data_IF_207487416293
#
_entry.id   IF_207487416293
#
_cell.length_a   1.000
_cell.length_b   1.000
_cell.length_c   1.000
_cell.angle_alpha   90.00
_cell.angle_beta   90.00
_cell.angle_gamma   90.00
#
_symmetry.space_group_name_H-M   'P 1'
#
loop_
_entity.id
_entity.type
_entity.pdbx_description
1 polymer ?
#
# COMPACT_ATOMS: atom_id res chain seq x y z
N UNK A 1 -6.90 23.02 -0.90
CA UNK A 1 -6.13 21.92 0.13
C UNK A 1 -4.43 22.25 0.54
N UNK A 2 -3.88 22.81 -1.08
CA UNK A 2 -2.04 22.79 -0.72
C UNK A 2 -2.16 24.12 -0.10
N UNK A 3 -2.16 25.01 0.13
CA UNK A 3 -2.40 26.18 0.10
C UNK A 3 -2.33 26.59 1.45
N UNK A 4 -3.68 25.65 2.33
CA UNK A 4 -3.92 25.33 3.77
C UNK A 4 -2.59 24.30 4.31
N UNK A 5 -1.91 23.56 3.72
CA UNK A 5 -0.85 22.56 3.96
C UNK A 5 0.33 23.51 3.84
N UNK A 6 0.70 24.43 2.99
CA UNK A 6 1.40 25.39 3.02
C UNK A 6 1.53 26.37 4.11
N UNK A 7 0.27 26.94 4.64
CA UNK A 7 -0.11 28.17 5.73
C UNK A 7 0.32 27.48 6.64
N UNK A 8 0.00 26.21 7.37
CA UNK A 8 0.07 25.48 8.64
C UNK A 8 1.19 25.20 8.71
N UNK A 9 2.22 24.50 7.72
CA UNK A 9 3.28 23.69 7.91
C UNK A 9 4.60 24.76 7.87
N UNK A 10 4.34 26.04 7.44
CA UNK A 10 5.53 27.08 7.02
C UNK A 10 6.53 26.74 6.00
N UNK A 11 5.89 25.84 4.85
CA UNK A 11 6.75 25.45 4.05
C UNK A 11 5.90 25.49 3.05
N UNK A 12 7.01 25.52 1.28
CA UNK A 12 6.23 25.53 0.08
C UNK A 12 6.23 23.85 -0.36
N UNK A 13 4.92 23.72 -1.14
CA UNK A 13 5.25 22.17 -1.23
C UNK A 13 5.13 22.33 -2.82
N UNK A 14 6.06 21.02 -3.54
CA UNK A 14 5.72 21.15 -4.65
C UNK A 14 4.66 21.31 -5.55
N UNK A 15 4.68 21.73 -6.71
CA UNK A 15 3.44 21.68 -7.45
C UNK A 15 2.95 20.29 -8.73
N UNK A 16 4.38 19.61 -8.49
CA UNK A 16 4.71 18.60 -9.96
C UNK A 16 4.57 17.59 -8.82
N UNK A 17 3.50 17.01 -9.52
CA UNK A 17 3.63 15.31 -8.60
C UNK A 17 4.74 14.48 -8.82
N UNK A 18 5.42 13.89 -7.26
CA UNK A 18 5.98 12.82 -7.18
C UNK A 18 6.36 11.72 -8.30
N UNK A 19 7.25 10.47 -7.98
CA UNK A 19 7.56 9.45 -9.00
C UNK A 19 6.31 8.52 -8.06
N UNK A 20 5.42 7.80 -9.10
CA UNK A 20 5.13 6.25 -9.12
C UNK A 20 6.04 5.01 -8.72
N UNK A 21 5.50 4.33 -8.19
CA UNK A 21 6.15 3.19 -8.12
C UNK A 21 7.45 2.60 -8.92
N UNK A 22 6.25 2.45 -9.97
CA UNK A 22 7.57 2.24 -10.86
C UNK A 22 8.35 3.09 -11.62
N UNK A 23 8.33 4.14 -11.56
CA UNK A 23 9.34 5.28 -12.03
C UNK A 23 10.40 5.50 -11.00
N UNK A 24 9.54 5.24 -9.44
CA UNK A 24 10.80 5.16 -8.78
C UNK A 24 12.35 4.26 -8.84
N UNK A 25 11.61 2.70 -9.44
CA UNK A 25 12.90 2.09 -9.74
C UNK A 25 13.54 1.99 -10.79
N UNK A 26 13.27 2.65 -12.03
CA UNK A 26 13.65 3.35 -13.12
C UNK A 26 14.79 4.96 -12.89
N UNK A 27 14.49 5.91 -11.88
CA UNK A 27 14.75 6.61 -11.30
C UNK A 27 16.47 6.08 -10.38
N UNK A 28 15.97 5.09 -9.73
CA UNK A 28 17.18 4.81 -8.73
C UNK A 28 17.84 3.63 -9.60
N UNK A 29 17.63 3.30 -10.64
CA UNK A 29 18.87 2.58 -11.47
C UNK A 29 19.53 3.45 -12.64
N UNK A 30 18.71 4.93 -12.58
CA UNK A 30 19.47 6.07 -13.01
C UNK A 30 20.83 7.04 -12.31
N UNK A 31 20.35 7.01 -10.75
CA UNK A 31 20.84 7.86 -9.65
C UNK A 31 20.24 8.65 -9.34
N UNK A 32 18.88 8.95 -10.10
CA UNK A 32 18.34 9.92 -9.70
C UNK A 32 17.32 9.92 -8.42
N UNK A 33 17.20 9.16 -7.94
CA UNK A 33 16.19 8.18 -6.54
C UNK A 33 17.10 7.62 -5.98
N UNK A 34 17.75 8.40 -4.43
CA UNK A 34 18.32 7.88 -3.90
C UNK A 34 18.41 7.45 -2.53
N UNK A 35 17.05 7.89 -2.03
CA UNK A 35 16.76 7.31 -0.64
C UNK A 35 15.28 6.96 -0.79
N UNK A 36 14.90 5.84 -0.05
CA UNK A 36 13.68 5.23 0.32
C UNK A 36 13.02 4.99 1.87
N UNK A 37 12.09 5.84 2.19
CA UNK A 37 11.50 5.44 3.56
C UNK A 37 10.18 4.38 2.98
N UNK A 38 10.21 3.05 3.43
CA UNK A 38 9.10 1.34 2.98
C UNK A 38 8.54 1.36 4.16
N UNK A 39 7.41 1.88 4.31
CA UNK A 39 6.67 1.55 5.42
C UNK A 39 5.94 0.16 5.19
N UNK A 40 5.45 -0.66 5.70
CA UNK A 40 4.49 -1.73 6.01
C UNK A 40 4.12 -2.71 4.44
N UNK A 41 5.08 -2.69 3.53
CA UNK A 41 5.04 -2.86 2.15
C UNK A 41 6.20 -4.20 1.86
N UNK A 42 6.09 -4.74 1.31
CA UNK A 42 7.16 -5.38 0.64
C UNK A 42 7.17 -5.43 -0.90
N UNK A 43 7.72 -4.29 -1.35
CA UNK A 43 7.92 -4.26 -2.89
C UNK A 43 8.73 -5.35 -3.44
N UNK A 44 9.85 -5.93 -3.05
CA UNK A 44 10.33 -7.00 -3.44
C UNK A 44 9.48 -8.28 -3.90
N UNK A 45 8.43 -8.34 -3.37
CA UNK A 45 7.45 -9.21 -3.64
C UNK A 45 6.11 -8.90 -4.35
N UNK A 46 5.87 -7.50 -4.34
CA UNK A 46 4.50 -7.31 -4.86
C UNK A 46 4.64 -6.43 -6.15
N UNK A 47 5.84 -6.34 -6.65
CA UNK A 47 6.43 -5.11 -7.82
C UNK A 47 6.46 -6.09 -8.76
N UNK A 48 5.98 -5.87 -9.86
CA UNK A 48 6.55 -7.01 -11.05
C UNK A 48 7.61 -6.58 -11.66
N UNK A 49 8.46 -7.64 -12.38
CA UNK A 49 10.04 -8.00 -12.74
C UNK A 49 10.80 -7.74 -11.62
N UNK A 50 10.33 -8.79 -10.37
CA UNK A 50 11.78 -8.50 -9.41
C UNK A 50 13.13 -8.27 -9.54
N UNK A 51 13.64 -8.83 -10.49
CA UNK A 51 14.94 -8.51 -10.95
C UNK A 51 15.61 -6.90 -11.07
N UNK A 52 14.31 -6.27 -11.79
CA UNK A 52 14.46 -4.95 -12.09
C UNK A 52 14.38 -4.27 -10.37
N UNK A 53 13.16 -4.72 -10.32
CA UNK A 53 12.99 -3.87 -8.37
C UNK A 53 14.29 -4.56 -7.14
N UNK A 54 14.69 -5.36 -7.36
CA UNK A 54 15.96 -5.68 -6.39
C UNK A 54 17.10 -5.21 -6.86
N UNK A 55 17.46 -4.67 -7.98
CA UNK A 55 18.76 -4.08 -8.47
C UNK A 55 18.47 -2.91 -8.33
N UNK A 56 17.36 -2.63 -8.26
CA UNK A 56 17.10 -0.57 -8.20
C UNK A 56 16.96 -0.68 -6.32
N UNK A 57 16.22 -0.96 -6.10
CA UNK A 57 16.64 -1.20 -4.18
C UNK A 57 18.09 -1.42 -3.86
N UNK A 58 19.06 -2.50 -4.73
CA UNK A 58 20.53 -2.44 -4.26
C UNK A 58 21.01 -1.12 -4.55
N UNK A 59 20.57 0.12 -5.59
CA UNK A 59 21.11 0.80 -6.27
C UNK A 59 21.09 1.93 -5.01
N UNK A 60 20.44 2.61 -4.20
CA UNK A 60 20.12 2.83 -3.09
C UNK A 60 21.00 3.53 -2.28
N UNK A 61 20.65 4.85 -1.68
CA UNK A 61 22.10 4.80 -1.56
C UNK A 61 21.54 5.04 0.39
N UNK A 62 20.28 5.05 0.84
CA UNK A 62 19.67 5.03 1.90
C UNK A 62 17.93 4.59 1.61
N UNK A 63 18.26 3.03 1.88
CA UNK A 63 16.89 2.32 2.03
C UNK A 63 16.98 2.09 3.66
N UNK A 64 15.46 2.54 3.96
CA UNK A 64 14.93 2.89 5.63
C UNK A 64 13.86 1.81 5.28
N UNK A 65 13.32 0.28 5.65
CA UNK A 65 12.10 -0.12 5.96
C UNK A 65 11.68 -0.48 7.24
N UNK A 66 10.33 0.02 7.32
CA UNK A 66 9.42 -0.39 8.53
C UNK A 66 8.59 -1.37 8.20
N UNK A 67 8.80 -2.56 8.98
CA UNK A 67 7.83 -3.67 9.14
C UNK A 67 7.54 -4.50 10.18
N UNK A 68 6.81 -5.06 10.02
CA UNK A 68 6.71 -6.14 11.27
C UNK A 68 7.04 -7.43 11.32
N UNK A 69 7.53 -7.55 10.03
CA UNK A 69 8.22 -9.08 9.78
C UNK A 69 9.49 -8.66 8.75
N UNK A 70 11.06 -9.67 8.67
CA UNK A 70 11.99 -9.36 8.09
C UNK A 70 11.96 -9.84 7.21
N UNK A 71 10.67 -8.81 5.59
CA UNK A 71 10.26 -9.42 4.76
C UNK A 71 11.21 -9.40 3.46
N UNK A 72 11.36 -9.75 2.48
CA UNK A 72 12.15 -9.89 1.52
C UNK A 72 13.10 -8.50 1.22
N UNK A 73 11.83 -7.26 1.14
CA UNK A 73 12.36 -5.96 0.58
C UNK A 73 13.38 -5.34 1.92
N UNK A 74 13.19 -6.30 3.42
CA UNK A 74 14.21 -5.45 4.54
C UNK A 74 15.54 -6.43 4.36
N UNK A 75 15.39 -7.18 3.41
CA UNK A 75 17.18 -7.85 2.65
C UNK A 75 18.25 -6.99 1.90
N UNK A 76 17.37 -5.60 1.70
CA UNK A 76 17.78 -4.88 1.02
C UNK A 76 18.09 -3.86 1.91
N UNK A 77 17.21 -3.47 2.53
CA UNK A 77 17.46 -2.63 3.71
C UNK A 77 18.76 -2.01 4.41
N UNK A 78 19.09 -0.76 4.59
CA UNK A 78 20.67 -0.12 5.57
C UNK A 78 20.25 -0.07 6.68
N UNK A 79 19.10 0.32 6.92
CA UNK A 79 18.40 0.15 8.30
C UNK A 79 16.92 -0.22 8.31
N UNK A 80 17.01 -1.27 9.17
CA UNK A 80 15.17 -1.96 9.58
C UNK A 80 14.53 -1.29 11.28
N UNK A 81 13.35 -1.16 10.74
CA UNK A 81 12.69 -0.35 12.14
C UNK A 81 11.71 -1.64 12.33
N UNK A 82 11.38 -1.82 13.65
CA UNK A 82 10.77 -2.67 13.92
C UNK A 82 9.43 -1.52 13.75
N UNK A 83 8.49 -2.77 12.94
CA UNK A 83 6.74 -2.13 13.40
C UNK A 83 5.99 -2.71 14.31
N UNK A 84 4.58 -2.38 14.09
CA UNK A 84 3.67 -2.32 15.31
C UNK A 84 2.54 -3.10 14.30
N UNK A 85 2.23 -3.83 15.14
CA UNK A 85 0.62 -4.65 14.67
C UNK A 85 -0.71 -3.78 15.37
N UNK A 86 -1.80 -3.96 14.42
CA UNK A 86 -2.92 -3.67 14.66
C UNK A 86 -3.59 -3.75 15.88
N UNK A 87 -3.30 -4.57 16.67
CA UNK A 87 -2.99 -4.95 18.39
C UNK A 87 -2.01 -3.95 19.50
N UNK A 88 -0.95 -3.48 18.97
CA UNK A 88 -0.15 -3.20 19.33
C UNK A 88 -0.41 -1.16 19.16
N UNK A 89 -0.89 -0.46 18.77
CA UNK A 89 -1.05 0.44 18.57
C UNK A 89 -2.83 1.48 18.68
N UNK A 90 -2.53 2.91 18.22
CA UNK A 90 -4.13 3.36 18.93
C UNK A 90 -3.88 4.23 17.66
N UNK A 91 -5.21 4.44 16.77
CA UNK A 91 -5.59 5.22 16.22
C UNK A 91 -6.53 5.18 15.13
N UNK A 92 -6.88 5.21 14.02
CA UNK A 92 -8.22 5.01 12.98
C UNK A 92 -7.97 4.29 11.84
N UNK A 93 -8.66 3.12 11.53
CA UNK A 93 -8.34 2.30 10.28
C UNK A 93 -9.42 3.42 9.55
N UNK A 94 -9.65 3.38 8.26
CA UNK A 94 -10.69 3.53 7.05
C UNK A 94 -10.85 1.65 6.35
N UNK A 95 -11.56 1.38 5.94
CA UNK A 95 -11.97 -0.08 5.02
C UNK A 95 -12.35 0.71 3.71
N UNK A 96 -12.50 -0.28 3.19
CA UNK A 96 -12.87 -0.51 1.76
C UNK A 96 -14.52 0.34 1.38
N UNK A 97 -15.12 0.34 1.93
CA UNK A 97 -16.73 0.92 2.84
C UNK A 97 -16.39 2.54 2.54
N UNK A 98 -15.17 3.30 2.92
CA UNK A 98 -14.87 4.53 3.42
C UNK A 98 -15.07 4.54 5.07
N UNK A 99 -15.31 3.57 5.86
CA UNK A 99 -15.85 3.72 7.14
C UNK A 99 -14.54 3.67 8.01
N UNK A 100 -14.17 5.32 8.57
CA UNK A 100 -13.28 5.11 9.76
C UNK A 100 -13.23 4.81 10.99
N UNK A 101 -12.78 3.96 11.45
CA UNK A 101 -13.25 3.28 12.88
C UNK A 101 -12.21 3.62 14.04
N UNK A 102 -12.30 3.26 15.44
CA UNK A 102 -10.69 3.30 16.11
C UNK A 102 -10.28 1.98 15.91
N UNK A 103 -9.09 1.91 16.12
CA UNK A 103 -8.36 0.87 16.37
C UNK A 103 -7.41 1.34 17.88
N UNK A 104 -7.62 -0.02 19.06
CA UNK A 104 -7.44 0.81 20.47
C UNK A 104 -5.97 -0.32 20.80
N UNK A 105 -5.03 0.14 21.18
CA UNK A 105 -4.04 -0.57 21.75
C UNK A 105 -4.43 -1.63 23.24
N UNK A 106 -4.46 -3.40 22.18
CA UNK A 106 -4.42 -3.95 23.41
C UNK A 106 -3.09 -4.37 23.73
N UNK A 107 -2.22 -4.10 23.37
CA UNK A 107 -0.67 -5.16 24.30
C UNK A 107 0.37 -3.95 23.74
N UNK A 108 1.74 -4.00 24.66
CA UNK A 108 2.93 -2.99 24.12
C UNK A 108 2.97 -3.60 22.82
N UNK A 109 4.09 -2.79 22.39
CA UNK A 109 4.25 -2.95 20.93
C UNK A 109 5.78 -3.59 21.12
N UNK A 110 6.15 -4.61 20.30
CA UNK A 110 7.64 -5.51 20.98
C UNK A 110 8.52 -5.15 20.57
N UNK A 111 8.78 -3.90 19.42
CA UNK A 111 9.45 -3.09 18.95
C UNK A 111 9.66 -2.08 19.94
N UNK A 112 8.72 -1.78 20.65
CA UNK A 112 9.06 -0.65 22.11
C UNK A 112 8.45 0.62 21.22
N UNK A 113 8.26 0.67 19.87
CA UNK A 113 7.18 2.01 19.58
C UNK A 113 5.82 1.52 18.31
N UNK A 114 5.10 2.39 18.53
CA UNK A 114 3.98 2.24 17.25
C UNK A 114 4.68 2.87 15.95
N UNK A 115 4.11 2.74 15.09
CA UNK A 115 4.30 2.82 13.94
C UNK A 115 4.63 4.58 14.08
N UNK A 116 3.84 4.93 13.99
CA UNK A 116 3.64 6.91 14.06
C UNK A 116 4.37 7.37 15.04
N UNK A 117 4.59 6.75 16.32
CA UNK A 117 5.35 7.71 17.10
C UNK A 117 7.53 6.89 16.78
N UNK A 118 7.36 5.70 15.58
CA UNK A 118 8.75 5.50 14.88
C UNK A 118 8.96 7.03 13.71
N UNK A 119 7.73 6.60 12.83
CA UNK A 119 7.57 8.31 11.48
C UNK A 119 8.00 9.33 12.48
N UNK A 120 7.08 9.39 13.59
CA UNK A 120 7.80 11.34 14.08
C UNK A 120 8.99 11.02 14.73
N UNK A 121 9.61 10.02 15.31
CA UNK A 121 10.91 10.22 15.73
C UNK A 121 11.72 10.55 14.14
N UNK A 122 11.70 9.87 12.93
CA UNK A 122 12.31 10.06 11.66
C UNK A 122 12.16 11.75 11.68
N UNK A 123 10.85 11.84 11.31
CA UNK A 123 10.59 13.25 11.22
C UNK A 123 11.19 14.50 11.66
N UNK A 124 11.44 14.46 13.32
CA UNK A 124 12.10 14.87 14.26
C UNK A 124 14.05 14.68 13.90
N UNK A 125 13.83 13.98 13.63
CA UNK A 125 15.47 13.38 13.42
C UNK A 125 15.96 14.42 12.07
N UNK A 126 15.06 14.30 10.77
CA UNK A 126 15.40 15.11 9.51
C UNK A 126 14.84 16.63 10.10
N UNK A 127 14.42 17.24 11.40
CA UNK A 127 14.62 18.59 11.69
C UNK A 127 13.02 18.93 11.06
N UNK A 128 12.11 18.58 11.35
CA UNK A 128 10.46 18.56 12.01
C UNK A 128 10.39 18.76 13.24
N UNK A 129 9.81 20.09 13.29
CA UNK A 129 9.48 20.28 14.80
C UNK A 129 7.75 20.05 15.09
N UNK A 130 7.91 18.21 14.82
CA UNK A 130 6.49 17.85 15.44
C UNK A 130 6.29 17.36 17.00
N UNK A 131 5.33 16.93 17.54
CA UNK A 131 5.61 16.79 19.25
C UNK A 131 4.28 16.43 19.28
N UNK A 132 3.55 15.85 18.51
CA UNK A 132 2.23 14.82 18.34
C UNK A 132 2.19 13.74 19.86
N UNK A 133 1.38 14.26 20.90
CA UNK A 133 1.53 13.24 21.97
C UNK A 133 0.34 11.58 21.96
N UNK A 134 -0.45 11.64 20.83
CA UNK A 134 -1.20 10.83 20.63
C UNK A 134 -1.59 10.72 19.14
N UNK A 135 -1.83 9.95 18.36
CA UNK A 135 -3.03 9.52 17.16
C UNK A 135 -4.17 10.73 16.88
N UNK A 136 -4.80 10.97 18.27
CA UNK A 136 -6.06 12.01 18.02
C UNK A 136 -5.41 13.33 17.52
N UNK A 137 -4.37 14.27 18.35
CA UNK A 137 -3.78 15.21 17.85
C UNK A 137 -3.44 15.27 16.29
N UNK A 138 -2.50 14.01 15.84
CA UNK A 138 -2.83 13.89 14.18
C UNK A 138 -4.07 13.84 13.73
N UNK A 139 -5.13 13.24 14.44
CA UNK A 139 -6.21 13.08 13.36
C UNK A 139 -7.04 14.75 13.29
N UNK A 140 -6.59 15.71 14.84
CA UNK A 140 -7.35 16.83 14.36
C UNK A 140 -6.60 17.66 13.46
N UNK A 141 -5.36 17.40 13.29
CA UNK A 141 -4.63 18.12 12.28
C UNK A 141 -5.20 17.57 11.03
N UNK A 142 -5.02 16.69 10.86
CA UNK A 142 -5.83 16.15 9.83
C UNK A 142 -7.09 16.77 9.14
N UNK A 143 -7.98 16.54 10.24
CA UNK A 143 -9.45 17.21 10.27
C UNK A 143 -9.39 18.64 9.67
N UNK A 144 -8.41 19.49 10.38
CA UNK A 144 -8.11 20.63 10.16
C UNK A 144 -7.73 21.48 8.66
N UNK A 145 -6.84 20.52 8.11
CA UNK A 145 -6.53 20.85 7.36
C UNK A 145 -6.84 20.28 5.97
N UNK A 146 -8.07 18.95 6.45
CA UNK A 146 -8.74 18.38 4.79
C UNK A 146 -9.88 18.26 4.78
N UNK A 147 -10.75 19.17 3.99
CA UNK A 147 -12.06 19.32 4.28
C UNK A 147 -13.04 18.67 3.94
N UNK A 148 -12.71 17.42 3.33
CA UNK A 148 -13.14 16.02 3.59
C UNK A 148 -13.29 15.21 4.73
N UNK A 149 -12.46 15.26 5.85
CA UNK A 149 -12.23 14.97 7.17
C UNK A 149 -12.76 15.84 8.37
N UNK A 150 -13.31 17.33 8.13
CA UNK A 150 -13.40 18.01 8.94
C UNK A 150 -14.21 17.89 10.11
N UNK A 151 -15.12 16.97 9.86
CA UNK A 151 -16.00 16.25 10.92
C UNK A 151 -15.49 14.88 11.36
N UNK A 152 -14.50 14.67 10.78
CA UNK A 152 -14.12 13.12 11.86
C UNK A 152 -13.31 13.58 13.23
N UNK A 153 -13.90 13.21 14.12
CA UNK A 153 -13.44 13.57 15.46
C UNK A 153 -13.23 12.18 16.21
N UNK A 154 -12.91 11.77 17.01
CA UNK A 154 -12.43 10.74 17.98
C UNK A 154 -13.73 10.36 18.79
N UNK A 155 -14.21 11.33 19.64
CA UNK A 155 -15.70 11.48 20.15
C UNK A 155 -16.54 10.98 19.38
N UNK A 156 -16.57 11.81 18.10
CA UNK A 156 -17.69 11.52 16.84
C UNK A 156 -17.72 9.94 17.06
N UNK A 157 -16.71 9.37 16.44
CA UNK A 157 -16.08 8.00 16.16
C UNK A 157 -16.68 7.47 17.46
N UNK A 158 -15.79 7.42 18.63
CA UNK A 158 -16.59 6.71 20.17
C UNK A 158 -18.30 6.35 20.21
N UNK A 159 -18.94 7.79 19.90
CA UNK A 159 -20.21 7.70 19.66
C UNK A 159 -20.66 7.07 18.96
N UNK A 160 -20.46 7.11 17.29
CA UNK A 160 -21.24 6.60 16.24
C UNK A 160 -20.65 4.97 16.10
N UNK A 161 -19.27 4.97 16.67
CA UNK A 161 -18.29 3.22 16.19
C UNK A 161 -17.55 3.37 14.71
N UNK A 162 -17.96 4.49 14.37
CA UNK A 162 -17.43 4.87 12.82
C UNK A 162 -17.94 5.90 12.45
N UNK A 163 -16.94 6.70 11.48
CA UNK A 163 -18.00 7.62 10.75
C UNK A 163 -17.21 7.45 9.20
N UNK A 164 -18.33 7.56 8.03
CA UNK A 164 -18.53 7.09 6.85
C UNK A 164 -17.86 8.43 6.19
N UNK A 165 -16.63 8.24 5.53
CA UNK A 165 -15.93 9.34 4.08
C UNK A 165 -16.86 9.62 3.53
N UNK A 166 -16.62 11.01 2.70
CA UNK A 166 -15.94 12.15 3.59
C UNK A 166 -17.19 12.27 4.75
N UNK A 167 -16.61 13.18 5.48
CA UNK A 167 -17.46 13.99 6.35
C UNK A 167 -16.62 15.38 6.95
N UNK A 168 -17.63 16.46 6.57
CA UNK A 168 -17.42 17.32 6.36
C UNK A 168 -18.12 18.50 7.17
N UNK A 169 -18.50 18.18 8.19
CA UNK A 169 -19.03 19.10 9.26
C UNK A 169 -19.24 17.96 10.91
N UNK A 170 -18.94 18.44 11.98
CA UNK A 170 -19.47 17.81 13.28
C UNK A 170 -20.57 17.52 13.30
N UNK A 171 -21.76 17.39 12.73
CA UNK A 171 -23.04 17.59 12.85
C UNK A 171 -23.54 16.03 11.78
N UNK A 172 -22.73 16.06 10.54
CA UNK A 172 -23.12 14.63 10.47
C UNK A 172 -22.79 13.68 10.04
N UNK A 173 -22.95 12.60 10.26
CA UNK A 173 -22.48 10.87 10.82
C UNK A 173 -21.52 10.55 9.58
N UNK A 174 -21.43 11.12 8.67
CA UNK A 174 -20.80 11.15 7.12
C UNK A 174 -21.37 11.36 6.02
N UNK A 175 -20.71 10.64 4.85
CA UNK A 175 -21.49 9.84 3.63
C UNK A 175 -21.69 8.80 3.27
N UNK A 176 -23.14 8.32 3.62
CA UNK A 176 -23.33 6.70 3.32
C UNK A 176 -23.24 6.10 2.02
N UNK A 177 -24.12 7.57 1.22
CA UNK A 177 -24.27 7.37 -0.43
C UNK A 177 -23.24 8.43 -1.12
N UNK A 178 -21.85 7.82 -1.88
CA UNK A 178 -21.53 9.07 -2.42
C UNK A 178 -22.61 9.50 -3.52
N UNK A 179 -22.19 11.34 -4.10
CA UNK A 179 -22.74 11.71 -5.24
C UNK A 179 -24.25 11.27 -5.58
N UNK A 180 -24.71 11.23 -4.23
CA UNK A 180 -26.10 10.68 -4.82
C UNK A 180 -26.81 12.21 -5.31
N UNK A 181 -26.71 13.53 -5.06
CA UNK A 181 -27.20 14.90 -5.93
C UNK A 181 -26.50 14.95 -7.40
N UNK A 182 -25.32 15.09 -7.22
CA UNK A 182 -24.52 15.14 -8.36
C UNK A 182 -22.96 14.86 -7.95
N UNK A 183 -22.00 14.79 -9.24
CA UNK A 183 -20.66 14.13 -9.22
C UNK A 183 -19.66 15.76 -8.64
N UNK A 184 -19.18 15.77 -7.67
CA UNK A 184 -17.52 16.93 -7.58
C UNK A 184 -17.44 17.45 -9.00
N UNK A 185 -17.04 16.44 -9.81
CA UNK A 185 -16.79 17.24 -11.20
C UNK A 185 -17.45 17.35 -12.06
N UNK A 186 -18.91 17.15 -12.00
CA UNK A 186 -19.64 18.17 -13.42
C UNK A 186 -19.91 16.70 -13.56
N UNK A 187 -20.47 16.65 -14.82
CA UNK A 187 -21.22 15.33 -15.34
C UNK A 187 -19.55 14.71 -16.06
N UNK A 188 -19.89 13.56 -16.84
CA UNK A 188 -19.01 12.84 -16.96
C UNK A 188 -18.28 13.13 -18.43
N UNK A 189 -17.30 12.68 -18.82
CA UNK A 189 -16.99 13.20 -20.17
C UNK A 189 -16.37 11.62 -20.54
N UNK A 190 -17.24 11.39 -22.20
CA UNK A 190 -15.96 10.41 -22.54
C UNK A 190 -14.60 10.98 -23.21
N UNK A 191 -14.14 9.75 -22.69
CA UNK A 191 -12.93 9.94 -23.58
C UNK A 191 -12.12 9.13 -24.65
N UNK A 192 -12.04 9.57 -25.57
CA UNK A 192 -11.74 9.04 -26.83
C UNK A 192 -10.45 8.10 -26.55
N UNK A 193 -10.16 6.55 -26.42
CA UNK A 193 -8.50 5.68 -26.46
C UNK A 193 -9.10 4.92 -27.63
N UNK A 194 -7.69 4.85 -28.45
CA UNK A 194 -7.23 3.79 -29.17
C UNK A 194 -6.81 2.88 -28.60
N UNK A 195 -7.33 1.41 -29.21
CA UNK A 195 -6.94 0.22 -28.89
C UNK A 195 -5.45 0.13 -28.91
N UNK A 196 -4.66 0.06 -27.76
CA UNK A 196 -2.99 -0.02 -27.97
C UNK A 196 -2.88 -2.07 -27.59
N UNK A 197 -3.05 -2.64 -28.40
CA UNK A 197 -2.31 -3.62 -28.33
C UNK A 197 -1.17 -4.38 -27.49
N UNK A 198 -1.40 -5.47 -26.47
CA UNK A 198 0.02 -5.39 -25.71
C UNK A 198 1.28 -5.93 -26.30
N UNK A 199 2.26 -5.83 -26.01
CA UNK A 199 3.42 -6.30 -26.61
C UNK A 199 3.44 -7.76 -26.25
N UNK A 200 2.88 -8.46 -25.04
CA UNK A 200 3.08 -9.73 -25.01
C UNK A 200 2.38 -10.73 -25.49
N UNK A 201 2.51 -10.73 -26.74
CA UNK A 201 1.78 -11.86 -27.35
C UNK A 201 2.04 -13.06 -27.90
N UNK A 202 1.38 -14.22 -27.67
CA UNK A 202 1.80 -15.38 -28.02
C UNK A 202 2.38 -15.57 -29.06
N UNK A 203 3.48 -16.44 -29.43
CA UNK A 203 4.06 -16.66 -30.11
C UNK A 203 4.44 -18.45 -29.99
N UNK A 204 5.18 -18.66 -30.95
CA UNK A 204 5.52 -19.96 -31.50
C UNK A 204 6.50 -20.24 -30.11
N UNK A 205 7.21 -19.77 -29.47
CA UNK A 205 8.47 -20.00 -28.65
C UNK A 205 7.26 -19.91 -27.34
N UNK A 206 6.49 -19.31 -27.26
CA UNK A 206 5.70 -18.77 -26.23
C UNK A 206 4.66 -18.70 -26.45
N UNK A 207 3.65 -20.19 -26.37
CA UNK A 207 2.89 -20.56 -27.17
C UNK A 207 1.27 -20.30 -26.21
N UNK A 208 1.16 -19.62 -24.82
CA UNK A 208 0.32 -19.48 -23.59
C UNK A 208 0.05 -17.75 -23.30
N UNK A 209 -0.82 -17.93 -22.56
CA UNK A 209 -0.93 -16.34 -22.02
C UNK A 209 -1.20 -17.18 -20.24
N UNK A 210 -0.45 -16.40 -19.97
CA UNK A 210 -0.70 -16.62 -18.23
C UNK A 210 -1.29 -15.08 -17.53
N UNK A 211 -2.17 -15.70 -17.30
CA UNK A 211 -2.66 -15.16 -15.71
C UNK A 211 -2.90 -15.00 -14.66
N UNK A 212 -2.66 -13.79 -13.50
CA UNK A 212 -2.80 -14.50 -12.01
C UNK A 212 -3.99 -14.51 -11.80
N UNK A 213 -4.53 -15.19 -10.98
CA UNK A 213 -5.66 -15.10 -9.65
C UNK A 213 -5.52 -14.70 -8.37
N UNK A 214 -6.61 -14.21 -7.62
CA UNK A 214 -6.61 -13.89 -6.13
C UNK A 214 -7.39 -15.00 -5.81
N UNK A 215 -6.42 -15.80 -4.93
CA UNK A 215 -6.41 -16.75 -3.63
C UNK A 215 -7.56 -16.18 -2.65
N UNK A 216 -8.47 -16.32 -2.11
CA UNK A 216 -9.37 -16.24 -1.07
C UNK A 216 -8.75 -16.48 0.52
N UNK A 217 -7.55 -17.33 0.71
CA UNK A 217 -6.98 -17.63 1.76
C UNK A 217 -5.91 -16.78 2.16
N UNK A 218 -5.26 -16.14 0.91
CA UNK A 218 -4.40 -15.16 0.67
C UNK A 218 -4.59 -13.77 0.77
N UNK A 219 -3.70 -12.67 1.36
CA UNK A 219 -3.88 -10.94 1.53
C UNK A 219 -2.29 -10.84 0.08
N UNK A 220 -3.07 -10.06 -0.77
CA UNK A 220 -1.65 -10.29 -1.48
C UNK A 220 -0.73 -10.80 -1.60
N UNK A 221 0.11 -10.66 -1.33
CA UNK A 221 1.64 -11.54 -1.81
C UNK A 221 1.42 -12.41 -0.43
N UNK A 222 0.88 -12.69 0.43
CA UNK A 222 0.65 -13.28 1.78
C UNK A 222 1.80 -13.06 2.66
N UNK A 223 2.38 -11.82 2.76
CA UNK A 223 3.51 -11.35 3.54
C UNK A 223 2.93 -11.99 5.74
N UNK A 224 1.67 -11.45 4.89
CA UNK A 224 1.23 -12.05 7.08
C UNK A 224 0.23 -13.01 6.76
N UNK A 225 -0.80 -13.73 5.98
CA UNK A 225 -1.03 -14.70 5.87
C UNK A 225 -0.60 -15.71 5.44
N UNK A 226 0.45 -15.89 4.47
CA UNK A 226 1.45 -16.95 4.83
C UNK A 226 1.93 -17.60 6.28
N UNK A 227 2.07 -16.54 7.41
CA UNK A 227 2.58 -17.03 8.50
C UNK A 227 1.52 -17.22 9.48
N UNK A 228 0.19 -17.61 8.83
CA UNK A 228 -0.54 -17.73 9.90
C UNK A 228 -1.47 -19.00 9.52
N UNK A 229 -2.32 -19.91 9.82
CA UNK A 229 -3.23 -20.83 9.48
C UNK A 229 -3.59 -21.22 8.01
N UNK A 230 -4.07 -19.49 7.49
CA UNK A 230 -4.31 -19.34 6.24
C UNK A 230 -3.20 -20.26 5.39
N UNK A 231 -2.61 -20.53 5.35
CA UNK A 231 -1.11 -21.06 4.53
C UNK A 231 -1.54 -22.56 4.47
N UNK A 232 -2.27 -23.00 5.54
CA UNK A 232 -2.48 -24.86 4.92
C UNK A 232 -3.91 -25.35 3.93
N UNK A 233 -4.45 -23.76 3.62
CA UNK A 233 -5.33 -24.07 2.74
C UNK A 233 -4.82 -23.94 1.17
N UNK A 234 -3.50 -23.14 1.21
CA UNK A 234 -3.28 -23.04 0.15
C UNK A 234 -1.65 -22.96 0.43
N UNK A 235 -0.75 -24.47 0.64
CA UNK A 235 0.41 -23.90 0.90
C UNK A 235 1.14 -23.85 -0.36
N UNK A 236 1.10 -24.06 -1.22
CA UNK A 236 1.93 -23.65 -2.29
C UNK A 236 1.04 -23.37 -3.87
N UNK A 237 1.97 -22.49 -4.40
CA UNK A 237 1.50 -21.68 -5.66
C UNK A 237 1.07 -22.81 -6.52
N UNK A 238 0.03 -23.06 -7.30
CA UNK A 238 -0.88 -23.91 -7.92
C UNK A 238 -0.48 -23.03 -9.81
N UNK A 239 -0.28 -24.02 -10.59
CA UNK A 239 -0.75 -23.56 -12.10
C UNK A 239 -1.94 -24.27 -11.98
N UNK A 240 -2.95 -23.84 -12.94
CA UNK A 240 -4.33 -24.30 -13.61
C UNK A 240 -4.06 -24.06 -15.27
N UNK A 241 -4.46 -25.19 -15.56
CA UNK A 241 -4.19 -25.16 -17.19
C UNK A 241 -5.20 -25.98 -17.30
N UNK A 242 -5.79 -26.11 -18.88
CA UNK A 242 -6.58 -26.35 -19.76
C UNK A 242 -5.88 -27.81 -20.09
N UNK A 243 -6.91 -28.70 -19.70
CA UNK A 243 -6.33 -30.44 -19.79
C UNK A 243 -5.60 -30.88 -21.54
N UNK A 244 -6.19 -30.43 -22.16
CA UNK A 244 -5.73 -30.59 -23.61
C UNK A 244 -4.44 -29.54 -23.46
N UNK A 245 -4.43 -28.73 -23.12
CA UNK A 245 -2.92 -28.17 -23.06
C UNK A 245 -1.93 -28.36 -22.53
N UNK A 246 -2.02 -29.23 -21.25
CA UNK A 246 -1.47 -30.27 -20.37
C UNK A 246 -1.12 -31.57 -21.35
N UNK A 247 -2.19 -32.21 -21.68
CA UNK A 247 -2.07 -33.08 -22.26
C UNK A 247 -0.91 -33.57 -23.38
N UNK A 248 -1.02 -32.04 -24.34
CA UNK A 248 -0.34 -31.51 -25.37
C UNK A 248 1.37 -31.32 -25.31
N UNK A 249 1.48 -31.51 -23.89
CA UNK A 249 3.05 -31.18 -23.48
C UNK A 249 3.32 -32.07 -22.30
N UNK A 250 2.47 -33.37 -22.50
CA UNK A 250 2.79 -34.20 -21.45
C UNK A 250 2.52 -34.31 -20.28
N UNK A 251 1.99 -33.22 -19.47
CA UNK A 251 1.80 -33.14 -17.86
C UNK A 251 0.54 -33.63 -17.64
N UNK A 252 1.11 -34.11 -16.23
CA UNK A 252 -0.49 -34.78 -15.44
C UNK A 252 -0.79 -34.13 -14.67
N UNK A 253 -2.00 -34.02 -13.59
CA UNK A 253 -2.31 -33.26 -12.35
C UNK A 253 -1.44 -33.78 -11.25
N UNK A 254 -0.92 -32.97 -10.67
CA UNK A 254 0.05 -32.89 -9.32
C UNK A 254 1.62 -32.81 -10.04
N UNK A 255 2.02 -32.80 -10.79
CA UNK A 255 3.22 -32.69 -11.83
C UNK A 255 3.69 -31.32 -11.22
N UNK A 256 5.16 -31.48 -11.18
CA UNK A 256 5.93 -29.74 -10.98
C UNK A 256 6.20 -29.12 -12.29
N UNK A 257 6.06 -28.29 -12.85
CA UNK A 257 6.09 -27.53 -13.80
C UNK A 257 6.97 -26.46 -13.90
N UNK A 258 7.84 -25.98 -14.35
CA UNK A 258 8.82 -24.78 -14.84
C UNK A 258 7.62 -24.12 -15.53
N UNK A 259 7.66 -22.94 -15.16
CA UNK A 259 7.16 -21.81 -16.42
C UNK A 259 8.15 -20.59 -16.52
N UNK A 260 8.27 -20.15 -17.91
CA UNK A 260 9.39 -19.04 -18.69
C UNK A 260 8.49 -18.55 -19.75
N UNK A 261 9.27 -17.11 -19.20
CA UNK A 261 8.71 -16.13 -20.04
C UNK A 261 10.15 -15.47 -21.12
N UNK A 262 9.23 -13.88 -21.83
CA UNK A 262 10.36 -13.33 -22.25
C UNK A 262 11.37 -12.60 -21.30
N UNK A 263 10.82 -12.30 -20.10
CA UNK A 263 11.81 -11.73 -19.00
C UNK A 263 12.31 -12.34 -18.00
N UNK A 264 11.55 -13.69 -17.82
CA UNK A 264 11.99 -14.70 -16.83
C UNK A 264 11.24 -16.09 -17.03
#
# INVERSE_FOLDING_TARGET
VRESFEDAWGVKLDAEPGHRIPNMFDEALSGGFKGLYCQGEDIAQSDPNTRHVEAALESMECLIVQDIFLNETAKFAHVFLPGSSFLEKDGTFTNAERRISRVRKAMEPLGGKADWEATLGLAQALGCDWDYENPEQIMAEIAALTPSFAGVTYEKIERLGSVQWPCTDVVSEGTPTMHEDSFTRGLGQFVVTEYVPTVERCTRRFPLIMTTGRILSQYNVGAQTRRTENSTWHAEDVLEIHPADAESRGISDGDWVGIASRIG
#
